data_IF_496462278531
#
_entry.id   IF_496462278531
#
_cell.length_a   1.000
_cell.length_b   1.000
_cell.length_c   1.000
_cell.angle_alpha   90.00
_cell.angle_beta   90.00
_cell.angle_gamma   90.00
#
_symmetry.space_group_name_H-M   'P 1'
#
loop_
_entity.id
_entity.type
_entity.pdbx_description
1 polymer ?
#
# COMPACT_ATOMS: atom_id res chain seq x y z
N UNK A 1 3.18 -6.41 6.79
CA UNK A 1 2.81 -5.27 5.80
C UNK A 1 3.68 -5.41 4.45
N UNK A 2 4.53 -4.03 4.80
CA UNK A 2 5.48 -3.87 4.15
C UNK A 2 6.46 -5.08 3.50
N UNK A 3 7.27 -5.67 4.45
CA UNK A 3 7.98 -7.33 3.70
C UNK A 3 7.44 -7.94 2.81
N UNK A 4 5.69 -8.28 3.39
CA UNK A 4 4.90 -9.01 2.51
C UNK A 4 4.32 -8.00 1.27
N UNK A 5 4.32 -7.38 1.35
CA UNK A 5 4.13 -6.11 -0.15
C UNK A 5 5.55 -6.46 -1.21
N UNK A 6 6.32 -5.94 -0.28
CA UNK A 6 8.12 -6.33 -1.06
C UNK A 6 8.07 -7.76 -1.45
N UNK A 7 7.99 -8.64 -1.07
CA UNK A 7 7.81 -9.96 -1.17
C UNK A 7 7.18 -10.32 -2.55
N UNK A 8 5.92 -10.23 -2.53
CA UNK A 8 4.60 -10.54 -3.63
C UNK A 8 4.74 -9.34 -5.11
N UNK A 9 5.42 -8.31 -5.11
CA UNK A 9 5.78 -7.17 -5.53
C UNK A 9 6.95 -7.56 -6.21
N UNK A 10 7.88 -8.40 -5.81
CA UNK A 10 9.55 -9.33 -6.25
C UNK A 10 9.03 -10.54 -7.11
N UNK A 11 8.36 -10.95 -6.96
CA UNK A 11 8.09 -12.08 -7.00
C UNK A 11 6.67 -11.95 -9.08
N UNK A 12 5.96 -11.14 -8.62
CA UNK A 12 5.10 -10.38 -9.80
C UNK A 12 6.39 -9.71 -10.68
N UNK A 13 7.37 -9.27 -10.01
CA UNK A 13 8.59 -8.55 -10.97
C UNK A 13 8.98 -9.45 -11.59
N UNK A 14 9.69 -10.34 -11.04
CA UNK A 14 9.79 -11.44 -11.79
C UNK A 14 9.44 -12.01 -12.89
N UNK A 15 8.14 -11.84 -13.05
CA UNK A 15 7.51 -11.97 -14.04
C UNK A 15 7.61 -11.22 -15.37
N UNK A 16 7.67 -9.80 -14.98
CA UNK A 16 7.53 -8.93 -15.73
C UNK A 16 6.12 -8.26 -15.55
N UNK A 17 5.51 -8.77 -14.17
CA UNK A 17 4.03 -8.23 -13.88
C UNK A 17 3.54 -7.40 -13.10
N UNK A 18 3.30 -5.89 -13.06
CA UNK A 18 3.47 -5.18 -11.83
C UNK A 18 2.91 -5.66 -10.59
N UNK A 19 3.20 -5.21 -9.32
CA UNK A 19 2.44 -5.94 -8.37
C UNK A 19 1.04 -5.34 -8.21
N UNK A 20 0.48 -6.31 -7.11
CA UNK A 20 -1.57 -5.70 -6.91
C UNK A 20 -1.47 -4.97 -6.28
N UNK A 21 -2.77 -4.08 -6.44
CA UNK A 21 -3.03 -2.76 -5.95
C UNK A 21 -2.89 -3.36 -4.26
N UNK A 22 -3.11 -2.44 -3.03
CA UNK A 22 -3.06 -2.77 -1.99
C UNK A 22 -4.76 -3.39 -1.38
N UNK A 23 -4.73 -4.09 -0.75
CA UNK A 23 -6.52 -4.33 -0.33
C UNK A 23 -6.62 -3.49 0.88
N UNK A 24 -7.74 -3.92 1.45
CA UNK A 24 -8.36 -3.29 2.16
C UNK A 24 -7.70 -3.20 3.70
N UNK A 25 -7.43 -4.72 4.01
CA UNK A 25 -6.33 -4.53 5.16
C UNK A 25 -5.12 -4.08 5.52
N UNK A 26 -4.27 -4.48 3.85
CA UNK A 26 -3.22 -3.61 3.98
C UNK A 26 -2.99 -2.46 3.82
N UNK A 27 -4.39 -1.81 3.01
CA UNK A 27 -4.44 -0.04 3.56
C UNK A 27 -4.68 0.22 4.82
N UNK A 28 -5.38 -0.23 5.68
CA UNK A 28 -5.61 -0.07 6.73
C UNK A 28 -4.13 -0.55 7.52
N UNK A 29 -3.13 -1.42 7.20
CA UNK A 29 -1.81 -1.02 7.86
C UNK A 29 -1.17 -0.28 6.99
N UNK A 30 -1.23 0.23 6.24
CA UNK A 30 -0.33 1.57 5.32
C UNK A 30 -0.99 3.09 6.45
N UNK A 31 -1.84 3.10 6.79
CA UNK A 31 -2.44 4.41 7.55
C UNK A 31 -1.85 4.70 8.76
N UNK A 32 -2.10 3.12 9.82
CA UNK A 32 -0.98 3.05 10.74
C UNK A 32 0.27 3.38 10.33
N UNK A 33 1.19 2.90 9.80
CA UNK A 33 2.39 3.09 9.45
C UNK A 33 2.94 4.54 9.16
N UNK A 34 2.03 5.31 8.39
CA UNK A 34 2.02 6.71 8.44
C UNK A 34 1.97 7.80 9.23
N UNK A 35 1.21 7.35 10.25
CA UNK A 35 1.12 8.36 11.71
C UNK A 35 2.61 8.13 12.07
N UNK A 36 3.40 7.06 12.38
CA UNK A 36 4.55 6.77 12.89
C UNK A 36 5.57 6.31 12.27
N UNK A 37 5.56 6.70 10.64
CA UNK A 37 6.77 6.07 9.89
C UNK A 37 7.89 5.85 10.26
N UNK A 38 8.58 4.51 9.98
CA UNK A 38 9.80 4.39 9.90
C UNK A 38 10.52 4.81 9.32
N UNK A 39 12.08 4.95 9.81
CA UNK A 39 12.86 6.18 9.36
C UNK A 39 13.24 5.10 8.28
N UNK A 40 13.38 6.20 7.00
CA UNK A 40 13.72 6.08 5.75
C UNK A 40 12.48 4.75 4.91
N UNK A 41 11.34 5.27 5.68
CA UNK A 41 10.45 4.75 4.46
C UNK A 41 8.96 5.64 4.39
N UNK A 42 9.26 6.79 4.45
CA UNK A 42 8.67 7.83 4.58
C UNK A 42 8.20 8.19 3.04
N UNK A 43 9.16 8.20 2.11
CA UNK A 43 8.66 8.00 0.23
C UNK A 43 7.88 6.61 0.03
N UNK A 44 8.38 5.60 0.37
CA UNK A 44 7.95 4.34 -0.08
C UNK A 44 6.47 4.17 0.28
N UNK A 45 6.00 4.73 1.80
CA UNK A 45 4.33 5.05 2.46
C UNK A 45 4.13 5.68 1.56
N UNK A 46 4.53 7.05 1.42
CA UNK A 46 3.45 7.96 0.21
C UNK A 46 3.43 7.51 -0.95
N UNK A 47 4.01 6.88 -1.51
CA UNK A 47 4.32 6.19 -3.08
C UNK A 47 3.04 4.83 -2.80
N UNK A 48 3.16 4.38 -1.58
CA UNK A 48 2.17 3.21 -1.77
C UNK A 48 0.37 3.62 -1.64
N UNK A 49 0.34 4.94 -0.77
CA UNK A 49 -0.51 5.87 -0.34
C UNK A 49 -1.18 6.32 -1.97
N UNK A 50 -0.30 6.84 -2.58
CA UNK A 50 -0.88 7.59 -3.86
C UNK A 50 -1.00 6.92 -4.86
N UNK A 51 -0.53 5.74 -5.10
CA UNK A 51 -0.32 5.20 -6.49
C UNK A 51 -0.51 3.47 -6.10
N UNK A 52 -0.86 3.06 -5.01
CA UNK A 52 -1.09 1.55 -5.43
C UNK A 52 -2.86 1.11 -4.37
N UNK A 53 -3.39 2.08 -3.84
CA UNK A 53 -4.59 2.15 -3.44
C UNK A 53 -5.79 2.33 -4.53
N UNK A 54 -6.79 1.36 -5.21
CA UNK A 54 -7.76 1.47 -6.20
C UNK A 54 -8.22 2.76 -6.31
N UNK A 55 -9.26 3.58 -6.79
CA UNK A 55 -10.02 4.18 -7.03
C UNK A 55 -11.27 3.95 -6.66
N UNK A 56 -12.44 5.15 -6.39
CA UNK A 56 -13.62 4.91 -6.44
C UNK A 56 -14.09 4.24 -5.26
N UNK A 57 -15.06 3.10 -5.52
CA UNK A 57 -15.80 2.50 -3.74
C UNK A 57 -15.21 1.20 -3.90
N UNK A 58 -13.76 1.16 -3.52
CA UNK A 58 -13.80 -0.05 -3.61
C UNK A 58 -13.21 -0.18 -1.91
N UNK A 59 -12.76 -1.01 -1.06
CA UNK A 59 -12.98 -1.44 0.24
C UNK A 59 -11.74 -0.81 0.61
N UNK A 60 -10.15 -0.80 0.27
CA UNK A 60 -9.05 -0.07 0.45
C UNK A 60 -10.09 1.87 0.05
N UNK A 61 -10.48 1.63 -1.27
CA UNK A 61 -10.51 3.55 -0.96
C UNK A 61 -11.49 3.77 0.25
N UNK A 62 -12.00 3.57 0.03
CA UNK A 62 -12.89 3.41 1.56
C UNK A 62 -12.18 4.02 2.86
N UNK A 63 -11.56 2.91 3.38
CA UNK A 63 -10.45 2.90 4.10
C UNK A 63 -9.71 4.24 4.06
N UNK A 64 -8.72 4.67 2.89
CA UNK A 64 -8.34 5.40 2.53
C UNK A 64 -8.84 6.79 2.28
N UNK A 65 -9.92 6.89 2.34
CA UNK A 65 -10.92 7.85 2.99
C UNK A 65 -11.32 8.46 3.79
N UNK A 66 -11.26 7.42 4.52
CA UNK A 66 -11.80 7.51 6.11
C UNK A 66 -11.08 8.01 6.78
N UNK A 67 -9.52 7.67 6.17
CA UNK A 67 -8.18 8.49 7.66
C UNK A 67 -8.21 9.51 6.88
N UNK A 68 -8.28 10.22 5.47
CA UNK A 68 -7.64 11.40 5.65
C UNK A 68 -9.18 11.98 5.56
#
# INVERSE_FOLDING_TARGET
>A
MLSTYRENAKERESQGIPPLPLDAAQTQALTELLQKPPAGEEQTLLHLLTERIPPGVDEAAYVKATWL
#
